data_IF_631715796672
#
_entry.id   IF_631715796672
#
_cell.length_a   1.000
_cell.length_b   1.000
_cell.length_c   1.000
_cell.angle_alpha   90.00
_cell.angle_beta   90.00
_cell.angle_gamma   90.00
#
_symmetry.space_group_name_H-M   'P 1'
#
loop_
_entity.id
_entity.type
_entity.pdbx_description
1 polymer ?
#
# COMPACT_ATOMS: atom_id res chain seq x y z
N UNK A 1 -10.41 -18.46 -17.50
CA UNK A 1 -9.45 -17.68 -17.35
C UNK A 1 -9.14 -16.78 -16.45
N UNK A 2 -10.62 -16.37 -15.42
CA UNK A 2 -11.10 -16.28 -14.11
C UNK A 2 -9.87 -16.82 -13.34
N UNK A 3 -10.13 -17.90 -12.62
CA UNK A 3 -9.17 -18.65 -12.21
C UNK A 3 -7.76 -17.82 -11.85
N UNK A 4 -6.34 -17.86 -13.10
CA UNK A 4 -5.37 -17.42 -13.06
C UNK A 4 -5.03 -15.97 -12.74
N UNK A 5 -6.25 -15.30 -13.11
CA UNK A 5 -6.37 -13.92 -12.77
C UNK A 5 -6.51 -13.74 -11.01
N UNK A 6 -7.42 -14.35 -10.93
CA UNK A 6 -7.54 -14.59 -8.98
C UNK A 6 -6.41 -14.98 -8.38
N UNK A 7 -5.80 -16.17 -8.72
CA UNK A 7 -4.70 -16.03 -7.91
C UNK A 7 -3.53 -15.40 -7.88
N UNK A 8 -3.62 -14.60 -9.13
CA UNK A 8 -2.48 -13.29 -9.30
C UNK A 8 -3.27 -12.06 -8.31
N UNK A 9 -4.28 -11.98 -8.37
CA UNK A 9 -5.01 -11.35 -6.92
C UNK A 9 -4.63 -10.60 -5.83
N UNK A 10 -5.04 -12.36 -5.64
CA UNK A 10 -4.45 -13.01 -4.36
C UNK A 10 -3.20 -12.66 -3.68
N UNK A 11 -1.99 -13.13 -4.68
CA UNK A 11 -0.89 -12.81 -4.43
C UNK A 11 -0.20 -11.91 -4.22
N UNK A 12 -0.39 -10.83 -4.96
CA UNK A 12 -0.74 -9.46 -5.34
C UNK A 12 -1.13 -8.83 -3.66
N UNK A 13 -2.14 -9.07 -2.76
CA UNK A 13 -2.49 -8.75 -2.04
C UNK A 13 -2.65 -9.45 -0.75
N UNK A 14 -1.66 -10.50 -0.90
CA UNK A 14 -0.82 -11.20 0.20
C UNK A 14 0.76 -10.62 0.50
N UNK A 15 1.23 -10.36 -0.66
CA UNK A 15 2.73 -9.84 -1.32
C UNK A 15 2.52 -8.01 -0.36
N UNK A 16 1.52 -7.68 -0.74
CA UNK A 16 1.30 -5.82 -0.59
C UNK A 16 1.03 -5.87 1.44
N UNK A 17 0.31 -6.42 1.96
CA UNK A 17 0.02 -6.89 3.08
C UNK A 17 1.09 -7.21 4.03
N UNK A 18 1.59 -7.92 2.96
CA UNK A 18 3.12 -8.05 4.23
C UNK A 18 4.08 -6.63 4.21
N UNK A 19 3.88 -6.27 2.93
CA UNK A 19 5.08 -4.95 2.87
C UNK A 19 3.96 -3.89 3.89
N UNK A 20 3.37 -3.96 3.94
CA UNK A 20 2.39 -2.84 4.65
C UNK A 20 2.53 -3.02 6.11
N UNK A 21 2.95 -4.39 6.56
CA UNK A 21 2.95 -4.99 8.02
C UNK A 21 4.93 -4.81 7.93
N UNK A 22 5.59 -4.94 7.60
CA UNK A 22 6.83 -4.41 7.31
C UNK A 22 7.12 -2.96 8.08
N UNK A 23 6.45 -2.21 6.78
CA UNK A 23 6.19 -0.66 7.22
C UNK A 23 5.95 -0.28 8.12
N UNK A 24 4.61 -0.48 9.15
CA UNK A 24 3.88 -0.13 9.92
C UNK A 24 4.54 -0.77 11.00
N UNK A 25 5.11 -1.58 11.38
CA UNK A 25 6.81 -2.32 12.23
C UNK A 25 7.73 -1.27 12.51
N UNK A 26 8.19 -1.03 11.36
CA UNK A 26 9.39 0.04 11.03
C UNK A 26 8.65 1.22 11.76
N UNK A 27 7.68 1.89 11.18
CA UNK A 27 7.12 3.47 12.25
C UNK A 27 7.07 2.98 13.55
N UNK A 28 6.51 1.46 13.50
CA UNK A 28 6.04 1.72 15.06
C UNK A 28 7.28 1.67 15.98
N UNK A 29 8.64 1.05 15.51
CA UNK A 29 10.15 1.05 16.32
C UNK A 29 10.91 2.36 16.03
N UNK A 30 10.58 3.56 15.11
CA UNK A 30 10.90 4.48 14.95
C UNK A 30 10.24 5.65 15.87
N UNK A 31 8.76 5.55 15.71
CA UNK A 31 8.22 6.22 17.01
C UNK A 31 8.25 5.76 18.35
N UNK A 32 8.44 4.66 18.84
CA UNK A 32 9.25 4.47 20.18
C UNK A 32 10.92 5.25 20.52
N UNK A 33 11.55 4.81 19.68
CA UNK A 33 12.64 5.44 19.64
C UNK A 33 12.46 7.11 19.70
N UNK A 34 11.84 7.80 19.12
CA UNK A 34 11.44 9.21 19.14
C UNK A 34 10.74 9.04 20.66
N UNK A 35 9.99 8.56 21.08
CA UNK A 35 9.81 8.75 22.06
C UNK A 35 10.63 8.68 23.34
N UNK A 36 11.22 7.52 23.50
CA UNK A 36 12.53 7.91 24.22
C UNK A 36 13.54 8.70 24.37
N UNK A 37 13.82 9.66 23.43
CA UNK A 37 14.57 10.60 22.99
C UNK A 37 13.69 12.04 23.48
N UNK A 38 12.59 12.16 23.90
CA UNK A 38 11.85 13.17 24.41
C UNK A 38 11.29 13.23 26.08
N UNK A 39 11.04 11.85 25.93
CA UNK A 39 11.05 11.23 28.07
C UNK A 39 11.84 11.79 28.88
N UNK A 40 11.66 12.88 29.48
CA UNK A 40 12.48 13.24 30.84
C UNK A 40 12.86 11.97 31.61
N UNK A 41 12.85 11.13 32.19
CA UNK A 41 12.66 9.85 32.41
C UNK A 41 12.39 8.61 32.19
N UNK A 42 12.56 8.36 31.15
CA UNK A 42 12.30 6.85 30.16
C UNK A 42 12.47 5.74 31.07
N UNK A 43 11.89 5.27 31.40
CA UNK A 43 12.52 3.42 32.03
C UNK A 43 12.82 2.44 31.18
N UNK A 44 14.13 2.60 31.52
CA UNK A 44 14.87 1.82 30.65
C UNK A 44 14.82 0.85 30.18
N UNK A 45 14.42 -0.03 30.96
CA UNK A 45 14.19 -1.66 30.91
C UNK A 45 12.88 -1.86 30.11
N UNK A 46 11.94 -1.51 30.26
CA UNK A 46 10.68 -1.15 30.05
C UNK A 46 10.48 -1.04 28.41
N UNK A 47 11.45 0.43 28.11
CA UNK A 47 11.65 0.62 26.48
C UNK A 47 12.07 -0.28 25.92
N UNK A 48 13.67 -1.03 26.60
CA UNK A 48 14.25 -1.57 25.68
C UNK A 48 13.78 -3.08 25.47
N UNK A 49 12.82 -3.17 26.03
CA UNK A 49 11.88 -4.25 25.95
C UNK A 49 10.91 -4.07 25.05
N UNK A 50 10.23 -3.23 25.10
CA UNK A 50 9.24 -2.60 23.82
C UNK A 50 9.74 -2.18 22.20
N UNK A 51 11.17 -1.99 22.44
CA UNK A 51 12.36 -2.33 20.98
C UNK A 51 12.51 -3.37 20.47
N UNK A 52 13.18 -4.42 21.70
CA UNK A 52 13.27 -5.64 21.29
C UNK A 52 12.10 -6.37 20.60
N UNK A 53 10.90 -6.22 21.15
CA UNK A 53 9.56 -7.03 20.84
C UNK A 53 9.35 -6.60 19.63
N UNK A 54 9.22 -5.22 18.95
CA UNK A 54 9.17 -4.30 17.95
C UNK A 54 9.74 -5.06 16.83
N UNK A 55 11.12 -5.61 17.23
CA UNK A 55 12.00 -5.79 16.50
C UNK A 55 12.12 -7.45 15.53
N UNK A 56 12.16 -7.92 16.90
CA UNK A 56 11.36 -9.31 17.16
C UNK A 56 9.96 -9.89 16.09
N UNK A 57 9.05 -9.23 16.59
CA UNK A 57 8.12 -9.25 15.78
C UNK A 57 8.54 -8.72 13.94
N UNK A 58 9.45 -8.02 13.63
CA UNK A 58 9.50 -7.14 12.28
C UNK A 58 10.15 -8.13 11.60
N UNK A 59 11.69 -8.93 12.52
CA UNK A 59 11.92 -9.93 12.36
C UNK A 59 11.34 -11.30 11.49
N UNK A 60 10.18 -11.42 12.59
CA UNK A 60 9.39 -12.68 12.39
C UNK A 60 8.39 -12.60 10.87
N UNK A 61 8.16 -11.34 10.77
CA UNK A 61 7.11 -10.65 9.67
C UNK A 61 8.69 -10.75 8.32
N UNK A 62 9.15 -10.15 8.27
CA UNK A 62 10.77 -10.44 7.21
C UNK A 62 10.44 -11.59 6.54
N UNK A 63 10.62 -12.63 7.37
CA UNK A 63 11.27 -13.96 7.47
C UNK A 63 9.63 -14.28 6.86
N UNK A 64 8.60 -13.86 6.80
CA UNK A 64 7.56 -14.67 5.44
C UNK A 64 7.67 -14.20 4.41
N UNK A 65 8.29 -12.88 4.00
CA UNK A 65 8.29 -12.37 2.78
C UNK A 65 8.34 -12.84 1.37
N UNK A 66 9.65 -14.01 1.65
CA UNK A 66 10.47 -14.89 0.59
C UNK A 66 9.07 -16.11 0.12
N UNK A 67 8.36 -16.30 0.78
CA UNK A 67 7.10 -17.05 0.67
C UNK A 67 5.93 -16.53 -0.24
N UNK A 68 5.86 -15.07 0.46
CA UNK A 68 4.65 -14.24 -0.59
C UNK A 68 4.75 -13.72 -1.98
N UNK A 69 6.55 -13.59 -2.02
CA UNK A 69 7.28 -13.36 -3.28
C UNK A 69 7.43 -14.60 -4.28
N UNK A 70 7.23 -15.67 -4.00
CA UNK A 70 7.08 -17.06 -4.34
C UNK A 70 5.81 -17.02 -4.59
N UNK A 71 5.03 -16.83 -3.78
CA UNK A 71 3.41 -17.11 -4.38
C UNK A 71 3.07 -16.52 -5.17
N UNK A 72 3.81 -14.68 -5.63
CA UNK A 72 3.12 -13.65 -6.43
C UNK A 72 3.91 -14.39 -8.28
N UNK A 73 5.63 -14.75 -8.19
CA UNK A 73 6.10 -15.31 -9.16
C UNK A 73 5.44 -16.44 -9.63
N UNK A 74 4.81 -17.09 -8.83
CA UNK A 74 4.34 -18.77 -9.08
C UNK A 74 2.74 -18.47 -9.80
N UNK A 75 1.95 -17.39 -9.66
CA UNK A 75 0.69 -16.87 -9.89
C UNK A 75 1.10 -16.00 -11.95
N UNK A 76 1.73 -15.05 -11.39
CA UNK A 76 2.89 -14.28 -13.02
C UNK A 76 3.14 -15.83 -13.68
N UNK A 77 4.02 -16.97 -13.21
CA UNK A 77 4.65 -17.63 -14.40
C UNK A 77 3.41 -18.34 -14.82
N UNK A 78 2.21 -18.95 -14.08
CA UNK A 78 1.11 -19.47 -14.95
C UNK A 78 0.07 -18.54 -16.06
N UNK A 79 0.54 -17.25 -15.89
CA UNK A 79 -0.22 -16.03 -16.78
C UNK A 79 0.27 -16.68 -18.28
N UNK A 80 -0.64 -16.36 -19.59
CA UNK A 80 -0.39 -16.45 -20.74
C UNK A 80 0.54 -15.90 -21.23
N UNK A 81 1.08 -15.72 -22.31
CA UNK A 81 2.46 -15.03 -22.82
C UNK A 81 2.00 -13.54 -22.60
N UNK A 82 0.88 -13.61 -23.82
CA UNK A 82 0.26 -12.19 -23.46
C UNK A 82 -0.18 -11.19 -22.52
N UNK A 83 -0.57 -11.78 -21.42
CA UNK A 83 -0.96 -11.33 -20.27
C UNK A 83 -0.07 -10.82 -19.48
N UNK A 84 0.74 -12.02 -19.21
CA UNK A 84 1.97 -11.00 -18.76
C UNK A 84 2.69 -10.32 -19.04
N UNK A 85 3.01 -10.28 -20.58
CA UNK A 85 3.80 -8.89 -21.21
C UNK A 85 2.86 -7.76 -20.60
N UNK A 86 1.35 -7.99 -20.81
CA UNK A 86 0.62 -6.58 -20.08
C UNK A 86 0.81 -6.23 -18.48
N UNK A 87 0.72 -7.27 -17.81
CA UNK A 87 1.41 -7.02 -16.46
C UNK A 87 2.49 -6.25 -16.53
N UNK A 88 3.39 -7.13 -16.59
CA UNK A 88 4.89 -6.85 -16.80
C UNK A 88 5.43 -5.11 -17.29
N UNK A 89 4.56 -4.94 -18.55
CA UNK A 89 4.56 -3.63 -19.12
C UNK A 89 3.81 -2.47 -18.01
N UNK A 90 2.98 -3.02 -17.29
CA UNK A 90 1.82 -2.09 -16.24
C UNK A 90 3.31 -2.22 -14.91
N UNK A 91 3.46 -3.13 -14.53
CA UNK A 91 4.83 -2.78 -13.43
C UNK A 91 5.40 -2.14 -13.61
N UNK A 92 6.46 -2.19 -14.64
CA UNK A 92 7.29 -1.64 -15.41
C UNK A 92 7.63 -0.12 -15.74
N UNK A 93 6.52 0.61 -15.29
CA UNK A 93 6.29 2.06 -15.24
C UNK A 93 6.75 2.88 -14.60
N UNK A 94 7.73 3.57 -15.62
CA UNK A 94 8.48 4.51 -14.56
C UNK A 94 8.16 5.59 -13.56
N UNK A 95 7.08 5.94 -13.62
CA UNK A 95 6.53 6.97 -12.29
C UNK A 95 6.38 5.80 -11.57
N UNK A 96 6.85 4.48 -11.28
CA UNK A 96 6.23 3.71 -10.20
C UNK A 96 4.82 3.96 -9.20
N UNK A 97 3.67 3.94 -10.18
CA UNK A 97 2.30 4.79 -10.08
C UNK A 97 1.43 4.09 -10.30
N UNK A 98 1.35 2.83 -10.99
CA UNK A 98 0.55 1.87 -11.96
C UNK A 98 -0.54 1.42 -11.26
N UNK A 99 -0.79 1.70 -9.49
CA UNK A 99 -1.47 1.34 -8.66
C UNK A 99 -2.45 2.16 -8.57
N UNK A 100 -2.07 3.46 -8.67
CA UNK A 100 -3.08 4.54 -8.43
C UNK A 100 -4.22 5.09 -9.72
N UNK A 101 -4.13 4.14 -10.63
CA UNK A 101 -5.50 4.00 -11.70
C UNK A 101 -6.90 4.13 -10.64
N UNK A 102 -7.62 4.73 -11.33
CA UNK A 102 -9.52 5.14 -11.24
C UNK A 102 -9.51 3.56 -9.91
N UNK A 103 -9.54 2.34 -10.40
CA UNK A 103 -10.46 1.30 -9.97
C UNK A 103 -9.56 0.82 -8.95
N UNK A 104 -7.96 1.04 -8.48
CA UNK A 104 -7.47 1.17 -7.02
C UNK A 104 -8.04 2.28 -6.09
N UNK A 105 -8.10 3.11 -6.73
CA UNK A 105 -8.30 4.44 -5.76
C UNK A 105 -9.74 4.28 -5.15
N UNK A 106 -10.67 3.89 -6.10
CA UNK A 106 -12.07 3.63 -5.81
C UNK A 106 -12.07 2.30 -4.88
N UNK A 107 -11.56 1.17 -5.13
CA UNK A 107 -11.24 0.42 -4.49
C UNK A 107 -10.98 0.57 -2.65
N UNK A 108 -10.13 1.05 -2.87
CA UNK A 108 -9.57 1.57 -1.21
C UNK A 108 -10.37 2.73 -0.65
N UNK A 109 -11.38 3.09 -1.38
CA UNK A 109 -12.37 4.49 -1.20
C UNK A 109 -13.66 3.76 -0.43
N UNK A 110 -14.02 2.64 -1.04
CA UNK A 110 -15.41 2.18 -0.90
C UNK A 110 -15.09 1.04 0.30
N UNK A 111 -13.69 0.70 0.59
CA UNK A 111 -13.77 -0.07 1.66
C UNK A 111 -13.45 0.74 3.21
N UNK A 112 -13.29 2.01 3.18
CA UNK A 112 -12.84 2.93 4.17
C UNK A 112 -11.51 2.83 3.91
N UNK A 113 -10.66 2.76 3.43
CA UNK A 113 -9.45 3.38 3.11
C UNK A 113 -8.90 4.34 3.12
N UNK A 114 -7.45 4.90 3.18
CA UNK A 114 -6.84 6.22 3.28
C UNK A 114 -7.18 7.05 2.16
N UNK A 115 -8.22 6.56 0.71
CA UNK A 115 -8.52 7.24 -0.09
C UNK A 115 -9.48 8.08 0.21
N UNK A 116 -10.53 7.39 0.94
CA UNK A 116 -12.27 8.35 1.40
C UNK A 116 -11.38 9.27 2.41
N UNK A 117 -10.57 9.34 3.02
CA UNK A 117 -10.06 10.06 3.97
C UNK A 117 -9.39 11.52 3.44
N UNK A 118 -8.85 11.37 2.29
CA UNK A 118 -8.14 11.95 1.71
C UNK A 118 -6.39 12.25 2.18
N UNK A 119 -6.46 11.26 3.14
CA UNK A 119 -4.58 11.65 3.48
C UNK A 119 -3.70 11.62 3.02
N UNK A 120 -3.50 11.67 1.78
CA UNK A 120 -2.34 11.69 0.71
C UNK A 120 -1.40 10.25 0.94
N UNK A 121 -1.91 8.96 1.81
CA UNK A 121 -1.26 8.27 2.51
C UNK A 121 -0.41 7.45 1.14
N UNK A 122 -1.93 7.17 0.53
CA UNK A 122 -1.46 6.21 -0.71
C UNK A 122 -0.35 6.70 -1.70
N UNK A 123 -0.92 8.09 -2.87
CA UNK A 123 0.07 8.47 -3.03
C UNK A 123 1.79 8.66 -2.84
N UNK A 124 1.78 8.76 -1.67
CA UNK A 124 3.22 9.21 -1.04
C UNK A 124 4.08 7.59 -1.01
N UNK A 125 3.31 6.54 -1.21
CA UNK A 125 3.95 5.61 -1.46
C UNK A 125 4.64 5.32 -2.29
N UNK A 126 4.43 5.89 -3.48
CA UNK A 126 6.03 6.05 -4.53
C UNK A 126 7.04 6.28 -4.40
N UNK A 127 6.95 6.94 -3.43
CA UNK A 127 8.76 6.68 -2.77
C UNK A 127 9.79 5.56 -1.97
N UNK A 128 8.28 4.72 -1.88
CA UNK A 128 9.10 3.56 -1.86
C UNK A 128 10.20 2.81 -2.89
N UNK A 129 11.38 1.82 -2.40
CA UNK A 129 11.86 2.02 -3.75
C UNK A 129 11.71 1.34 -5.18
N UNK A 130 12.69 1.91 -6.29
CA UNK A 130 12.39 1.72 -7.37
C UNK A 130 12.07 0.43 -7.60
N UNK A 131 11.38 -0.52 -8.01
CA UNK A 131 11.50 -2.12 -8.49
C UNK A 131 10.87 -3.14 -7.01
N UNK A 132 10.65 -2.66 -5.86
CA UNK A 132 9.86 -3.08 -4.68
C UNK A 132 8.24 -3.68 -5.57
N UNK A 133 8.29 -4.90 -5.13
CA UNK A 133 6.99 -5.32 -5.17
C UNK A 133 5.98 -5.18 -3.82
N UNK A 134 4.54 -5.55 -3.90
CA UNK A 134 3.97 -5.52 -2.88
C UNK A 134 3.58 -3.68 -2.63
N UNK A 135 3.79 -2.91 -3.86
CA UNK A 135 3.50 -1.46 -3.65
C UNK A 135 1.67 -1.76 -4.28
N UNK A 136 1.02 -0.41 -3.34
CA UNK A 136 -0.68 -0.19 -3.50
C UNK A 136 -1.03 0.34 -2.52
N UNK A 137 -2.63 0.10 -2.99
CA UNK A 137 -3.81 1.06 -1.80
C UNK A 137 -3.43 -0.15 -0.25
N UNK A 138 -4.44 0.93 0.24
CA UNK A 138 -4.36 0.26 1.74
C UNK A 138 -4.46 -1.62 2.10
N UNK A 139 -4.25 -1.94 2.35
CA UNK A 139 -4.80 -3.15 3.37
C UNK A 139 -5.28 -3.30 4.94
N UNK A 140 -5.56 -4.20 5.40
CA UNK A 140 -5.75 -4.25 6.80
C UNK A 140 -4.29 -3.58 7.86
N UNK A 141 -3.24 -3.62 6.84
CA UNK A 141 -1.95 -3.78 7.77
C UNK A 141 -1.43 -2.53 7.11
N UNK A 142 -2.13 -1.27 6.69
CA UNK A 142 -1.58 -0.11 6.69
C UNK A 142 -1.71 0.53 7.46
N UNK A 143 -0.48 0.85 8.37
CA UNK A 143 0.23 2.32 9.53
C UNK A 143 -1.38 3.52 9.10
N UNK A 144 -1.68 4.02 8.47
CA UNK A 144 -2.30 5.34 8.58
C UNK A 144 -4.11 4.62 8.94
N UNK A 145 -4.29 3.46 8.29
CA UNK A 145 -5.67 2.78 8.64
C UNK A 145 -6.19 2.79 10.32
N UNK A 146 -4.59 1.69 10.57
CA UNK A 146 -4.33 1.23 11.73
C UNK A 146 -4.37 2.44 13.18
N UNK A 147 -3.89 3.88 12.69
CA UNK A 147 -3.77 4.38 13.48
C UNK A 147 -5.23 5.28 13.42
N UNK A 148 -5.89 5.52 12.31
CA UNK A 148 -7.16 5.79 12.46
C UNK A 148 -8.34 5.23 13.26
N UNK A 149 -8.28 4.08 13.31
CA UNK A 149 -9.07 3.16 13.80
C UNK A 149 -8.31 2.86 15.18
N UNK A 150 -7.08 3.64 16.04
CA UNK A 150 -6.77 3.62 16.89
C UNK A 150 -6.57 1.89 17.52
N UNK A 151 -6.19 0.63 16.79
CA UNK A 151 -6.14 -0.10 17.19
C UNK A 151 -5.48 -1.08 16.10
N UNK A 152 -4.61 -2.37 15.83
CA UNK A 152 -4.28 -3.11 15.02
C UNK A 152 -5.43 -4.12 14.91
N UNK A 153 -5.88 -5.21 13.93
CA UNK A 153 -6.46 -6.63 14.19
C UNK A 153 -5.73 -7.38 14.27
N UNK A 154 -6.81 -8.07 15.15
CA UNK A 154 -6.14 -9.54 15.46
C UNK A 154 -6.02 -10.43 14.42
N UNK A 155 -5.24 -11.35 14.45
CA UNK A 155 -4.82 -12.07 13.19
C UNK A 155 -6.07 -12.95 12.54
N UNK A 156 -7.02 -13.32 13.13
CA UNK A 156 -8.38 -14.03 12.88
C UNK A 156 -9.20 -13.18 12.00
N UNK A 157 -9.42 -11.75 12.40
CA UNK A 157 -10.07 -10.61 12.05
C UNK A 157 -9.52 -10.56 10.47
N UNK A 158 -8.33 -10.23 10.45
CA UNK A 158 -7.26 -10.22 9.03
C UNK A 158 -7.45 -11.28 8.28
N UNK A 159 -7.34 -12.59 8.53
CA UNK A 159 -7.59 -13.48 7.88
C UNK A 159 -9.29 -13.60 7.15
N UNK A 160 -10.20 -13.43 8.20
CA UNK A 160 -11.70 -13.13 7.94
C UNK A 160 -11.73 -11.99 6.42
N UNK A 161 -11.06 -11.39 6.72
CA UNK A 161 -11.00 -10.42 5.50
C UNK A 161 -10.77 -10.61 4.41
N UNK A 162 -9.46 -11.35 4.20
CA UNK A 162 -8.57 -11.82 3.39
C UNK A 162 -9.36 -13.25 2.55
N UNK A 163 -9.86 -13.20 3.87
CA UNK A 163 -11.14 -14.51 3.10
C UNK A 163 -12.72 -13.84 2.24
N UNK A 164 -12.68 -12.88 2.57
CA UNK A 164 -13.91 -12.21 2.12
C UNK A 164 -13.22 -11.45 0.77
N UNK A 165 -12.17 -11.09 0.24
CA UNK A 165 -11.81 -10.77 -0.61
C UNK A 165 -11.77 -12.03 -1.57
N UNK A 166 -11.12 -13.20 -1.47
CA UNK A 166 -11.14 -14.12 -2.25
C UNK A 166 -12.53 -15.15 -2.54
N UNK A 167 -13.38 -14.62 -1.94
CA UNK A 167 -14.62 -14.60 -1.84
C UNK A 167 -15.29 -14.34 -3.04
N UNK A 168 -15.20 -13.06 -3.07
CA UNK A 168 -15.69 -12.09 -4.04
C UNK A 168 -14.78 -12.05 -5.45
N UNK A 169 -13.87 -12.70 -5.61
CA UNK A 169 -13.04 -12.64 -6.42
C UNK A 169 -13.77 -14.01 -6.96
N UNK A 170 -14.35 -14.94 -6.45
CA UNK A 170 -14.55 -16.60 -6.49
C UNK A 170 -15.69 -16.69 -7.43
N UNK A 171 -16.51 -15.16 -7.07
CA UNK A 171 -18.17 -15.29 -7.38
C UNK A 171 -18.27 -14.92 -9.00
N UNK A 172 -18.76 -15.43 -9.30
CA UNK A 172 -19.47 -15.62 -10.76
C UNK A 172 -20.01 -14.54 -11.44
N UNK A 173 -19.50 -14.04 -12.40
CA UNK A 173 -19.44 -12.38 -12.66
C UNK A 173 -19.09 -11.42 -12.00
N UNK A 174 -18.61 -11.22 -10.80
CA UNK A 174 -18.04 -10.42 -9.98
C UNK A 174 -17.46 -9.16 -10.50
N UNK A 175 -18.60 -7.94 -9.91
CA UNK A 175 -17.56 -6.41 -10.78
C UNK A 175 -16.52 -6.82 -10.19
N UNK A 176 -16.41 -7.07 -8.83
CA UNK A 176 -15.11 -6.79 -8.12
C UNK A 176 -14.01 -7.45 -8.82
N UNK A 177 -14.18 -8.82 -9.18
CA UNK A 177 -13.08 -8.86 -10.25
C UNK A 177 -12.96 -8.54 -11.75
N UNK A 178 -13.89 -7.86 -12.12
CA UNK A 178 -13.82 -6.82 -13.18
C UNK A 178 -13.05 -5.94 -13.14
N UNK A 179 -12.98 -5.58 -11.85
CA UNK A 179 -12.49 -3.81 -11.50
C UNK A 179 -11.12 -4.38 -11.14
N UNK A 180 -10.56 -5.31 -10.50
CA UNK A 180 -9.34 -5.71 -10.90
C UNK A 180 -8.96 -6.06 -11.64
N UNK A 181 -9.09 -6.94 -12.37
CA UNK A 181 -9.06 -7.23 -13.88
C UNK A 181 -8.67 -5.95 -14.66
N UNK A 182 -9.45 -4.65 -14.66
CA UNK A 182 -8.97 -3.58 -15.21
C UNK A 182 -7.93 -3.05 -14.77
N UNK A 183 -8.06 -2.88 -13.65
CA UNK A 183 -6.72 -1.86 -12.11
C UNK A 183 -5.43 -2.86 -13.33
N UNK A 184 -5.46 -4.47 -13.13
CA UNK A 184 -3.72 -4.90 -13.69
C UNK A 184 -3.80 -5.09 -15.21
N UNK A 185 -4.31 -5.87 -15.61
CA UNK A 185 -4.49 -5.64 -17.28
C UNK A 185 -4.72 -4.90 -18.17
N UNK A 186 -5.80 -3.22 -17.77
CA UNK A 186 -6.14 -2.74 -18.54
C UNK A 186 -6.45 -1.24 -17.96
N UNK A 187 -5.18 -0.84 -17.25
CA UNK A 187 -5.21 0.45 -16.77
C UNK A 187 -5.23 1.39 -17.58
N UNK A 188 -6.25 1.95 -17.45
CA UNK A 188 -7.12 3.28 -17.88
C UNK A 188 -5.67 4.27 -17.81
N UNK A 189 -5.03 4.61 -18.68
CA UNK A 189 -3.50 5.65 -18.02
C UNK A 189 -4.63 6.97 -17.25
N UNK A 190 -4.05 7.16 -15.81
CA UNK A 190 -4.55 7.80 -14.84
C UNK A 190 -4.49 9.75 -16.14
N UNK A 191 -5.88 10.07 -16.44
CA UNK A 191 -5.97 11.29 -16.77
C UNK A 191 -5.21 12.82 -15.96
N UNK A 192 -3.46 12.58 -16.05
CA UNK A 192 -2.94 13.42 -15.40
C UNK A 192 -3.30 14.75 -15.48
N UNK A 193 -4.40 15.63 -16.04
CA UNK A 193 -4.18 16.54 -16.15
C UNK A 193 -2.94 17.79 -15.13
N UNK A 194 -1.82 17.46 -15.47
CA UNK A 194 -1.07 18.42 -15.02
C UNK A 194 -0.71 19.40 -15.99
N UNK A 195 -1.38 20.84 -15.33
CA UNK A 195 -0.72 21.85 -15.51
C UNK A 195 -0.28 22.34 -14.42
N UNK A 196 1.10 22.65 -13.96
CA UNK A 196 1.56 23.66 -12.96
C UNK A 196 0.54 25.09 -13.38
N UNK A 197 0.32 26.21 -13.02
CA UNK A 197 0.34 27.52 -13.58
C UNK A 197 1.36 28.12 -12.67
N UNK A 198 2.17 28.04 -13.42
CA UNK A 198 4.09 29.24 -13.19
C UNK A 198 3.04 30.41 -13.00
N UNK A 199 3.82 31.59 -12.09
CA UNK A 199 3.49 32.61 -12.61
C UNK A 199 2.41 33.79 -12.32
N UNK A 200 2.50 33.79 -10.81
CA UNK A 200 2.63 35.51 -10.59
C UNK A 200 3.56 35.85 -9.43
N UNK A 201 4.79 35.69 -9.43
CA UNK A 201 6.00 36.56 -8.55
C UNK A 201 5.79 37.92 -9.71
N UNK A 202 4.62 38.82 -8.80
CA UNK A 202 4.83 40.21 -9.35
C UNK A 202 3.87 41.27 -8.61
N UNK A 203 3.06 41.05 -7.58
CA UNK A 203 2.53 42.20 -6.53
C UNK A 203 2.43 41.65 -5.32
N UNK A 204 3.69 41.13 -5.06
CA UNK A 204 4.10 41.63 -3.46
C UNK A 204 5.22 42.15 -3.34
N UNK A 205 5.67 43.34 -3.52
CA UNK A 205 6.58 44.05 -3.76
C UNK A 205 6.59 45.61 -3.92
N UNK A 206 4.79 46.23 -3.46
CA UNK A 206 4.88 47.55 -3.59
C UNK A 206 3.97 47.65 -2.01
N UNK A 207 4.20 46.94 -0.90
CA UNK A 207 3.92 47.61 0.20
C UNK A 207 4.69 47.55 1.44
N UNK A 208 5.88 47.87 1.16
CA UNK A 208 6.65 48.55 2.31
C UNK A 208 7.75 48.90 1.63
N UNK A 209 7.73 49.94 0.89
CA UNK A 209 8.52 51.35 0.71
C UNK A 209 7.36 52.62 0.14
N UNK A 210 6.36 53.03 1.30
CA UNK A 210 5.97 54.76 1.23
C UNK A 210 4.75 54.07 2.44
N UNK A 211 5.45 54.79 4.09
CA UNK A 211 4.78 54.87 5.10
C UNK A 211 5.75 55.15 6.19
#
# INVERSE_FOLDING_TARGET
MSRLAIELFIAEHALREQTQREETLNHRAIALQKAIAIDPDPDPDRTQLEIREADEQLEKVKRQRPKKEQGLYRAVSMLRPTWRAVYDSIKDDDDGIWFMCEEMVQDCSDRGGCCSRGCGCCARRRHLSKGEKGKGHCTSECWCCISCRGFDLPEEEKEEIASYMKRWLEEFSSPYLLNMANAFFCPLKPKVKSKPKAESQSTLRRLFERG
#
